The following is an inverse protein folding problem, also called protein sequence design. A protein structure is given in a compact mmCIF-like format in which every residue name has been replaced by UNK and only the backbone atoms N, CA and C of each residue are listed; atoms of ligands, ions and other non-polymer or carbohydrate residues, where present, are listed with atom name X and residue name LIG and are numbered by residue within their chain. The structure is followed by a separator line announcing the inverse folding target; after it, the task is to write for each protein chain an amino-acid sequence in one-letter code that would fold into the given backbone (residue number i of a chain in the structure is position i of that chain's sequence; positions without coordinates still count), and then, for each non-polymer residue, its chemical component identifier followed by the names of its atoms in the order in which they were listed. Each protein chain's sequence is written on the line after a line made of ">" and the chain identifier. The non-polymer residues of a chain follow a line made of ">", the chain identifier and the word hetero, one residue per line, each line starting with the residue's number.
data_IF_946758309208
#
_entry.id   IF_946758309208
#
_cell.length_a   1.000
_cell.length_b   1.000
_cell.length_c   1.000
_cell.angle_alpha   90.00
_cell.angle_beta   90.00
_cell.angle_gamma   90.00
#
_symmetry.space_group_name_H-M   'P 1'
#
loop_
_entity.id
_entity.type
_entity.pdbx_description
1 polymer ?
#
# COMPACT_ATOMS: atom_id res chain seq x y z
N UNK A 1 -13.10 -20.34 -41.09
CA UNK A 1 -12.60 -20.89 -39.80
C UNK A 1 -12.00 -20.25 -38.94
N UNK A 2 -12.32 -19.81 -37.82
CA UNK A 2 -11.71 -18.14 -36.68
C UNK A 2 -11.19 -18.94 -36.11
N UNK A 3 -9.84 -18.93 -36.18
CA UNK A 3 -8.65 -18.89 -35.34
C UNK A 3 -8.67 -18.17 -34.19
N UNK A 4 -8.82 -19.35 -32.81
CA UNK A 4 -9.10 -18.45 -32.01
C UNK A 4 -7.79 -18.19 -31.54
N UNK A 5 -7.77 -16.99 -31.26
CA UNK A 5 -5.98 -16.78 -30.70
C UNK A 5 -5.78 -17.37 -29.03
N UNK A 6 -5.38 -18.19 -28.85
CA UNK A 6 -5.07 -18.51 -27.20
C UNK A 6 -4.79 -17.37 -26.59
N UNK A 7 -5.23 -16.38 -25.44
CA UNK A 7 -4.66 -16.05 -24.77
C UNK A 7 -3.85 -16.49 -23.69
N UNK A 8 -2.48 -15.73 -23.92
CA UNK A 8 -1.62 -15.82 -23.51
C UNK A 8 -1.59 -15.47 -22.04
N UNK A 9 -2.38 -16.14 -21.22
CA UNK A 9 -2.39 -15.65 -19.38
C UNK A 9 -1.08 -14.88 -19.05
N UNK A 10 -0.67 -13.46 -19.22
CA UNK A 10 -0.24 -13.09 -18.56
C UNK A 10 -0.37 -12.27 -17.50
N UNK A 11 0.96 -12.53 -16.30
CA UNK A 11 0.82 -12.19 -14.90
C UNK A 11 1.59 -11.00 -14.11
N UNK A 12 1.63 -10.89 -13.54
CA UNK A 12 2.30 -9.87 -12.35
C UNK A 12 3.16 -10.57 -11.20
N UNK A 13 4.11 -10.87 -11.67
CA UNK A 13 4.84 -11.80 -10.37
C UNK A 13 4.98 -11.05 -8.97
N UNK A 14 5.52 -9.79 -9.37
CA UNK A 14 5.63 -8.88 -7.78
C UNK A 14 4.37 -7.99 -7.61
N UNK A 15 2.98 -8.20 -7.98
CA UNK A 15 2.21 -7.74 -7.39
C UNK A 15 0.98 -8.85 -7.54
N UNK A 16 0.66 -9.37 -6.39
CA UNK A 16 -0.58 -10.66 -6.34
C UNK A 16 -1.98 -9.74 -6.53
N UNK A 17 -2.29 -8.75 -6.00
CA UNK A 17 -3.64 -7.75 -6.94
C UNK A 17 -3.61 -6.86 -8.02
N UNK A 18 -2.73 -7.40 -8.92
CA UNK A 18 -2.91 -6.78 -10.27
C UNK A 18 -4.02 -8.14 -11.32
N UNK A 19 -4.32 -7.06 -12.45
CA UNK A 19 -5.19 -7.66 -12.70
C UNK A 19 -4.50 -6.78 -14.38
N UNK A 20 -4.38 -8.53 -15.04
CA UNK A 20 -3.53 -8.12 -16.60
C UNK A 20 -4.36 -8.39 -17.43
N UNK A 21 -4.41 -8.40 -18.68
CA UNK A 21 -4.76 -8.56 -20.04
C UNK A 21 -3.77 -8.73 -21.19
N UNK A 22 -4.02 -9.28 -21.97
CA UNK A 22 -3.80 -9.31 -23.49
C UNK A 22 -2.02 -9.13 -23.81
N UNK A 23 -1.69 -9.32 -25.05
CA UNK A 23 -0.49 -8.79 -25.61
C UNK A 23 -0.39 -7.52 -26.46
N UNK A 24 0.29 -6.20 -25.80
CA UNK A 24 1.53 -5.91 -24.76
C UNK A 24 0.75 -6.23 -23.77
N UNK A 25 1.20 -6.88 -22.50
CA UNK A 25 0.98 -7.21 -21.19
C UNK A 25 0.20 -5.90 -20.70
N UNK A 26 -0.70 -5.26 -20.49
CA UNK A 26 -1.28 -4.09 -19.54
C UNK A 26 -1.81 -4.87 -18.36
N UNK A 27 -1.28 -4.30 -17.10
CA UNK A 27 -1.71 -4.33 -15.86
C UNK A 27 -1.89 -3.53 -15.13
N UNK A 28 -2.88 -3.56 -14.19
CA UNK A 28 -3.53 -2.45 -13.28
C UNK A 28 -4.12 -3.36 -12.00
N UNK A 29 -4.12 -2.16 -10.63
CA UNK A 29 -4.47 -2.13 -9.61
C UNK A 29 -5.52 -1.12 -9.15
N UNK A 30 -6.69 -1.97 -8.42
CA UNK A 30 -7.67 -1.21 -8.41
C UNK A 30 -7.25 -0.20 -7.11
N UNK A 31 -7.41 1.17 -7.06
CA UNK A 31 -7.28 2.01 -6.04
C UNK A 31 -8.60 2.61 -5.60
N UNK A 32 -9.41 2.66 -6.09
CA UNK A 32 -10.93 2.45 -5.67
C UNK A 32 -11.84 1.98 -6.43
N UNK A 33 -13.44 1.96 -6.43
CA UNK A 33 -13.89 1.06 -6.90
C UNK A 33 -13.89 1.36 -8.07
N UNK A 34 -13.82 2.75 -9.26
CA UNK A 34 -13.68 2.97 -9.84
C UNK A 34 -12.56 3.57 -10.71
N UNK A 35 -11.70 3.26 -9.74
CA UNK A 35 -10.06 3.93 -10.67
C UNK A 35 -9.73 2.55 -10.40
N UNK A 36 -8.81 2.00 -11.53
CA UNK A 36 -8.27 1.14 -11.85
C UNK A 36 -6.24 2.04 -12.19
N UNK A 37 -5.11 1.74 -11.39
CA UNK A 37 -4.04 2.29 -11.94
C UNK A 37 -3.36 1.70 -12.33
N UNK A 38 -2.82 1.71 -13.80
CA UNK A 38 -1.68 1.11 -14.50
C UNK A 38 -0.76 0.98 -13.77
N UNK A 39 0.06 0.03 -13.98
CA UNK A 39 1.53 -0.59 -13.10
C UNK A 39 2.03 -1.34 -14.47
N UNK A 40 3.67 -0.83 -13.99
CA UNK A 40 4.80 -1.68 -14.41
C UNK A 40 5.43 -2.57 -13.62
N UNK A 41 5.21 -4.20 -14.48
CA UNK A 41 5.52 -5.29 -13.16
C UNK A 41 6.84 -5.38 -13.24
N UNK A 42 7.70 -4.44 -14.28
CA UNK A 42 9.42 -4.73 -13.96
C UNK A 42 9.63 -4.04 -12.44
N UNK A 43 8.65 -2.69 -12.26
CA UNK A 43 9.37 -2.08 -11.05
C UNK A 43 8.29 -2.94 -9.89
N UNK A 44 8.66 -2.11 -8.33
CA UNK A 44 8.23 -2.01 -7.33
C UNK A 44 6.97 -1.42 -7.55
N UNK A 45 5.75 -1.79 -7.71
CA UNK A 45 4.37 -0.60 -7.24
C UNK A 45 4.43 0.19 -5.66
N UNK A 46 4.58 1.88 -6.25
CA UNK A 46 4.53 2.74 -5.15
C UNK A 46 3.86 2.31 -3.59
N UNK A 47 4.35 2.37 -2.47
CA UNK A 47 3.96 2.28 -1.36
C UNK A 47 2.66 2.59 -0.69
N UNK A 48 2.15 3.99 -1.86
CA UNK A 48 0.59 4.58 -1.34
C UNK A 48 -0.33 3.99 -2.18
N UNK A 49 0.27 3.71 -3.59
CA UNK A 49 -0.98 2.62 -4.08
C UNK A 49 -1.32 1.58 -3.23
N UNK A 50 -0.49 0.60 -2.89
CA UNK A 50 -0.23 -0.69 -1.92
C UNK A 50 -0.98 -0.23 -0.83
N UNK A 51 -0.58 0.43 -0.63
CA UNK A 51 -1.69 1.18 0.92
C UNK A 51 -2.96 1.57 0.65
N UNK A 52 -3.41 1.95 -0.40
CA UNK A 52 -4.62 2.35 -1.05
C UNK A 52 -5.51 0.94 -1.27
N UNK A 53 -4.71 0.27 -2.22
CA UNK A 53 -5.33 -1.25 -2.54
C UNK A 53 -5.98 -2.26 -1.12
N UNK A 54 -4.56 -2.19 -0.45
CA UNK A 54 -5.07 -2.64 0.67
C UNK A 54 -6.40 -2.32 1.34
N UNK A 55 -6.21 -0.64 1.91
CA UNK A 55 -7.59 -0.12 2.56
C UNK A 55 -9.17 -0.41 1.67
N UNK A 56 -9.21 -0.31 0.42
CA UNK A 56 -10.19 -0.72 -0.73
C UNK A 56 -10.51 -2.33 -0.29
N UNK A 57 -9.81 -3.39 0.09
CA UNK A 57 -9.47 -4.68 -0.29
C UNK A 57 -9.87 -4.79 1.41
N UNK A 58 -9.99 -3.86 2.38
CA UNK A 58 -10.36 -4.03 3.58
C UNK A 58 -11.83 -3.87 3.41
N UNK A 59 -11.79 -2.69 3.30
CA UNK A 59 -13.33 -2.26 2.99
C UNK A 59 -14.39 -3.75 2.19
N UNK A 60 -13.82 -4.38 1.76
CA UNK A 60 -15.09 -5.12 1.30
C UNK A 60 -14.79 -6.46 1.33
N UNK A 61 -14.11 -7.22 2.93
CA UNK A 61 -14.18 -7.64 3.84
C UNK A 61 -13.14 -8.93 3.15
N UNK A 62 -11.96 -8.05 2.52
CA UNK A 62 -11.06 -9.37 1.87
C UNK A 62 -9.04 -9.04 2.99
N UNK A 63 -9.70 -8.83 3.77
CA UNK A 63 -7.91 -8.51 4.67
C UNK A 63 -7.45 -9.62 4.99
N UNK A 64 -6.06 -9.39 4.32
CA UNK A 64 -5.09 -10.35 4.52
C UNK A 64 -4.37 -10.51 5.69
N UNK A 65 -5.09 -9.61 6.97
CA UNK A 65 -4.83 -9.72 8.26
C UNK A 65 -6.00 -11.10 9.34
N UNK A 66 -5.83 -12.30 9.21
CA UNK A 66 -6.41 -13.29 10.12
C UNK A 66 -6.47 -12.64 11.65
N UNK A 67 -5.21 -12.31 12.53
CA UNK A 67 -5.50 -11.60 13.44
C UNK A 67 -6.50 -10.84 13.61
N UNK A 68 -8.03 -10.74 14.39
CA UNK A 68 -8.67 -10.51 14.51
C UNK A 68 -8.79 -8.95 15.42
N UNK A 69 -9.14 -7.55 15.51
CA UNK A 69 -8.71 -6.30 16.51
C UNK A 69 -8.91 -7.07 17.48
N UNK A 70 -7.74 -6.73 18.67
CA UNK A 70 -7.51 -6.86 20.02
C UNK A 70 -8.98 -6.34 20.72
N UNK A 71 -9.52 -6.50 21.77
CA UNK A 71 -10.51 -5.60 22.09
C UNK A 71 -10.08 -4.68 23.19
N UNK A 72 -8.74 -4.57 23.47
CA UNK A 72 -8.06 -3.62 24.29
C UNK A 72 -6.72 -3.10 23.96
N UNK A 73 -6.34 -2.97 22.20
CA UNK A 73 -5.42 -2.75 21.79
C UNK A 73 -5.41 -0.93 21.50
N UNK A 74 -4.70 -0.31 22.58
CA UNK A 74 -4.82 0.90 21.85
C UNK A 74 -3.83 0.91 20.49
N UNK A 75 -5.33 1.52 19.43
CA UNK A 75 -5.04 1.59 17.84
C UNK A 75 -4.23 2.91 17.87
N UNK A 76 -2.79 2.21 17.42
CA UNK A 76 -1.57 3.49 16.89
C UNK A 76 -2.03 3.31 15.77
N UNK A 77 -2.89 4.10 15.58
CA UNK A 77 -3.74 4.53 13.51
C UNK A 77 -2.55 4.73 12.70
N UNK A 78 -1.40 5.34 12.71
CA UNK A 78 0.09 5.73 12.32
C UNK A 78 0.33 4.64 11.74
N UNK A 79 0.36 3.23 11.59
CA UNK A 79 0.16 2.27 10.45
C UNK A 79 -0.20 2.36 9.52
N UNK A 80 -1.37 2.38 9.49
CA UNK A 80 -2.28 2.08 8.36
C UNK A 80 -3.63 3.08 8.62
N UNK A 81 -3.70 3.59 7.21
CA UNK A 81 -5.22 4.55 6.93
C UNK A 81 -5.08 4.56 5.94
N UNK A 82 -6.01 4.98 5.12
CA UNK A 82 -6.43 5.36 3.48
C UNK A 82 -5.83 6.13 2.97
N UNK A 83 -4.40 6.12 2.24
CA UNK A 83 -3.52 7.65 2.06
C UNK A 83 -4.58 7.85 0.63
N UNK A 84 -3.91 9.39 0.41
CA UNK A 84 -4.12 10.23 -0.58
C UNK A 84 -2.84 9.97 -1.39
N UNK A 85 -2.47 9.73 -2.47
CA UNK A 85 -1.51 9.83 -3.36
C UNK A 85 -1.64 10.59 -4.29
N UNK A 86 -0.80 10.85 -4.81
CA UNK A 86 0.18 11.58 -6.12
C UNK A 86 -0.09 10.72 -7.26
N UNK A 87 -0.42 11.09 -8.22
CA UNK A 87 -0.66 10.44 -9.40
C UNK A 87 0.51 9.52 -9.89
N UNK A 88 1.92 9.89 -9.13
CA UNK A 88 3.27 9.33 -9.48
C UNK A 88 3.44 8.23 -8.29
N UNK A 89 2.25 7.77 -7.73
CA UNK A 89 2.44 7.58 -6.09
C UNK A 89 2.87 7.69 -4.99
N UNK A 90 3.78 8.99 -5.20
CA UNK A 90 4.00 9.65 -3.92
C UNK A 90 2.56 9.92 -3.11
N UNK A 91 3.10 9.94 -1.75
CA UNK A 91 2.01 10.65 -0.45
C UNK A 91 2.14 12.27 -0.90
N UNK A 92 0.46 12.37 -0.71
CA UNK A 92 0.64 13.77 -0.59
C UNK A 92 0.98 14.17 0.87
N UNK A 93 1.88 15.21 0.74
CA UNK A 93 2.36 15.48 2.49
C UNK A 93 1.45 15.75 3.30
N UNK A 94 0.07 16.34 3.04
CA UNK A 94 -0.90 16.20 4.78
C UNK A 94 -1.88 14.90 3.68
N UNK A 95 -2.58 14.33 4.91
CA UNK A 95 -3.46 13.82 4.92
C UNK A 95 -4.62 13.50 6.07
N UNK A 96 -5.20 13.18 5.44
CA UNK A 96 -6.70 13.55 6.25
C UNK A 96 -7.65 12.18 6.52
N UNK A 97 -8.30 11.74 7.28
CA UNK A 97 -9.26 11.12 7.54
C UNK A 97 -10.99 11.48 7.04
N UNK A 98 -11.34 12.08 6.02
CA UNK A 98 -12.51 11.91 5.74
C UNK A 98 -13.52 13.16 6.78
N UNK A 99 -12.70 12.96 8.12
CA UNK A 99 -13.79 14.31 9.07
C UNK A 99 -12.52 15.43 8.63
N UNK A 100 -12.78 16.19 10.12
CA UNK A 100 -11.56 17.41 10.25
C UNK A 100 -10.25 17.15 11.06
N UNK A 101 -9.99 15.56 10.82
CA UNK A 101 -8.58 15.56 11.32
C UNK A 101 -7.57 15.43 10.01
N UNK A 102 -6.46 16.29 9.87
CA UNK A 102 -5.38 16.19 8.86
C UNK A 102 -4.05 15.56 10.07
N UNK A 103 -2.78 15.19 9.30
CA UNK A 103 -1.52 15.47 9.85
C UNK A 103 -0.68 15.56 8.40
N UNK A 104 0.78 15.52 8.75
CA UNK A 104 1.82 15.37 7.74
C UNK A 104 2.13 13.75 7.88
N UNK A 105 2.84 13.62 6.85
CA UNK A 105 3.75 12.29 6.61
C UNK A 105 4.72 12.65 5.78
N UNK A 106 5.49 11.83 5.97
CA UNK A 106 7.08 11.99 4.82
C UNK A 106 6.88 10.91 3.83
N UNK A 107 7.86 10.97 3.10
CA UNK A 107 8.02 10.24 1.85
C UNK A 107 7.45 8.87 1.84
N UNK A 108 8.14 7.64 3.27
CA UNK A 108 7.24 6.52 3.57
C UNK A 108 5.87 6.78 4.28
N UNK A 109 5.06 7.87 4.10
CA UNK A 109 4.03 7.69 4.62
C UNK A 109 4.09 7.85 5.94
N UNK A 110 4.94 7.76 6.71
CA UNK A 110 4.94 7.84 7.75
C UNK A 110 4.78 9.19 8.39
N UNK A 111 3.82 9.46 9.66
CA UNK A 111 2.78 10.77 10.39
C UNK A 111 4.71 11.22 10.74
N UNK A 112 4.34 12.45 10.77
CA UNK A 112 5.07 13.35 11.39
C UNK A 112 5.14 14.95 12.01
N UNK A 113 3.30 14.48 12.35
CA UNK A 113 2.99 15.69 13.28
C UNK A 113 1.62 15.60 14.25
N UNK A 114 1.32 15.90 15.00
CA UNK A 114 -0.16 15.31 15.45
C UNK A 114 -1.40 15.60 14.59
N UNK A 115 -2.31 15.07 14.89
CA UNK A 115 -3.81 15.17 14.13
C UNK A 115 -3.93 16.63 14.64
N UNK A 116 -4.48 17.20 13.41
CA UNK A 116 -4.41 18.88 14.01
C UNK A 116 -6.07 18.99 12.55
N UNK A 117 -6.65 20.28 13.20
CA UNK A 117 -7.43 20.42 11.88
C UNK A 117 -7.49 20.80 10.59
N UNK A 118 -8.45 20.73 9.45
CA UNK A 118 -7.90 20.89 8.25
C UNK A 118 -6.65 22.09 7.57
N UNK A 119 -6.84 22.63 7.95
CA UNK A 119 -5.58 24.43 8.12
C UNK A 119 -4.59 24.04 8.13
N UNK A 120 -4.29 22.52 8.99
CA UNK A 120 -2.60 22.09 9.01
C UNK A 120 -1.67 22.59 7.40
N UNK A 121 -0.25 23.27 7.94
CA UNK A 121 0.08 23.10 6.89
C UNK A 121 1.62 22.43 6.39
N UNK A 122 1.63 21.41 5.22
CA UNK A 122 2.43 20.39 5.35
C UNK A 122 2.43 21.07 3.39
N UNK A 123 3.24 22.31 3.40
CA UNK A 123 4.02 22.10 2.21
C UNK A 123 5.07 21.64 1.18
N UNK A 124 5.71 20.72 2.07
CA UNK A 124 6.58 20.10 1.48
C UNK A 124 6.46 18.53 1.88
N UNK A 125 6.47 17.44 1.01
CA UNK A 125 6.67 15.97 0.88
C UNK A 125 8.20 16.18 1.71
N UNK A 126 8.42 15.47 3.12
CA UNK A 126 9.57 15.45 3.97
C UNK A 126 9.91 14.25 3.24
N UNK A 127 11.32 13.99 2.96
CA UNK A 127 12.17 12.95 2.21
C UNK A 127 12.54 11.85 3.58
N UNK A 128 12.19 10.36 3.39
CA UNK A 128 12.72 9.38 3.80
C UNK A 128 14.51 8.94 3.96
N UNK A 129 15.34 9.34 4.14
CA UNK A 129 16.62 9.05 3.95
C UNK A 129 17.35 8.00 4.30
N UNK A 130 16.72 7.83 5.56
CA UNK A 130 17.17 6.26 5.99
C UNK A 130 15.87 5.44 6.67
N UNK A 131 16.72 4.61 6.51
CA UNK A 131 15.08 3.29 6.96
C UNK A 131 15.95 2.37 7.91
N UNK A 132 15.97 1.94 9.11
CA UNK A 132 16.58 1.20 9.93
C UNK A 132 15.72 0.07 9.78
N UNK A 133 15.88 -0.98 8.98
CA UNK A 133 15.30 -2.87 9.31
C UNK A 133 15.99 -3.52 10.20
N UNK A 134 15.46 -3.90 11.45
CA UNK A 134 15.85 -4.80 12.57
C UNK A 134 15.30 -6.15 12.22
N UNK A 135 15.98 -7.25 11.76
CA UNK A 135 15.59 -8.37 12.17
C UNK A 135 15.96 -9.68 13.25
N UNK A 136 14.68 -9.84 13.40
CA UNK A 136 15.26 -10.86 14.54
C UNK A 136 14.42 -12.12 14.38
N UNK A 137 15.32 -13.40 14.78
CA UNK A 137 14.96 -14.61 14.19
C UNK A 137 15.17 -15.50 15.47
N UNK A 138 14.42 -16.29 15.60
CA UNK A 138 14.29 -17.44 16.82
C UNK A 138 15.96 -17.36 16.73
N UNK A 139 16.73 -18.20 17.75
CA UNK A 139 17.75 -19.50 17.34
C UNK A 139 17.59 -20.30 17.08
N UNK A 140 17.74 -21.06 16.17
CA UNK A 140 17.70 -22.33 15.78
C UNK A 140 17.93 -23.25 16.90
N UNK A 141 16.75 -24.23 17.34
CA UNK A 141 16.92 -25.16 18.61
C UNK A 141 18.46 -25.84 18.31
N UNK A 142 19.08 -26.29 19.66
CA UNK A 142 20.31 -26.60 19.66
C UNK A 142 20.39 -28.07 18.84
N UNK A 143 19.81 -28.92 18.48
CA UNK A 143 19.96 -30.16 17.50
C UNK A 143 20.34 -29.77 16.05
N UNK A 144 20.05 -28.43 15.54
CA UNK A 144 20.41 -28.17 14.53
C UNK A 144 22.02 -27.95 14.39
N UNK A 145 22.74 -27.53 15.16
CA UNK A 145 23.96 -27.37 15.21
C UNK A 145 24.59 -28.37 15.24
N UNK A 146 24.99 -29.46 13.35
CA UNK A 146 26.33 -30.26 14.04
C UNK A 146 27.78 -29.81 14.23
#
# INVERSE_FOLDING_TARGET
>A
MVVGASAQDCKCENMKWASCTGPPCQCTIPLTRDVDQPIDCSKLVPKCFLMKVEMLRRSKGQDTRTVGKPEEGFVDNDGIYDPECESDGKFKAKQCNNTEECWCVNSAGVRRTEKEGPNINCDKLVETFWIRLILEHSSPPSWLCC
#
